data_IF_144274662584
#
_entry.id   IF_144274662584
#
_cell.length_a   1.000
_cell.length_b   1.000
_cell.length_c   1.000
_cell.angle_alpha   90.00
_cell.angle_beta   90.00
_cell.angle_gamma   90.00
#
_symmetry.space_group_name_H-M   'P 1'
#
loop_
_entity.id
_entity.type
_entity.pdbx_description
1 polymer ?
#
# COMPACT_ATOMS: atom_id res chain seq x y z
N UNK A 1 -7.72 3.29 -35.68
CA UNK A 1 -8.21 3.94 -34.59
C UNK A 1 -7.66 5.13 -33.70
N UNK A 2 -7.57 6.34 -33.80
CA UNK A 2 -6.88 7.37 -33.98
C UNK A 2 -7.08 7.71 -32.46
N UNK A 3 -6.02 7.40 -31.42
CA UNK A 3 -5.57 8.20 -30.31
C UNK A 3 -5.78 9.77 -30.05
N UNK A 4 -6.78 10.22 -30.15
CA UNK A 4 -7.56 11.35 -30.76
C UNK A 4 -8.30 12.83 -29.62
N UNK A 5 -8.08 11.63 -28.07
CA UNK A 5 -8.57 12.16 -27.26
C UNK A 5 -7.22 12.70 -26.15
N UNK A 6 -7.22 13.78 -25.41
CA UNK A 6 -6.61 13.68 -24.24
C UNK A 6 -5.94 12.47 -23.29
N UNK A 7 -7.96 11.99 -23.16
CA UNK A 7 -7.70 10.69 -22.02
C UNK A 7 -7.13 9.73 -23.47
N UNK A 8 -6.94 9.62 -24.16
CA UNK A 8 -6.60 8.26 -24.57
C UNK A 8 -5.15 8.41 -24.97
N UNK A 9 -4.22 9.20 -24.83
CA UNK A 9 -3.09 9.81 -24.61
C UNK A 9 -2.47 9.45 -23.19
N UNK A 10 -3.31 10.34 -22.19
CA UNK A 10 -2.81 9.99 -20.67
C UNK A 10 -2.86 8.17 -20.08
N UNK A 11 -4.08 7.59 -20.94
CA UNK A 11 -4.05 6.00 -20.79
C UNK A 11 -3.24 5.22 -21.29
N UNK A 12 -2.56 5.42 -22.56
CA UNK A 12 -1.71 5.17 -22.86
C UNK A 12 -0.01 5.25 -22.71
N UNK A 13 -0.28 6.59 -22.16
CA UNK A 13 1.37 7.11 -21.26
C UNK A 13 1.27 6.41 -19.65
N UNK A 14 0.30 6.41 -19.41
CA UNK A 14 0.40 5.59 -17.47
C UNK A 14 0.12 4.00 -17.94
N UNK A 15 -0.43 3.30 -19.07
CA UNK A 15 0.09 1.69 -18.98
C UNK A 15 1.50 1.58 -19.63
N UNK A 16 2.16 3.08 -20.34
CA UNK A 16 3.00 2.44 -20.49
C UNK A 16 4.32 2.64 -19.53
N UNK A 17 4.60 3.77 -18.37
CA UNK A 17 5.48 3.95 -17.72
C UNK A 17 4.69 3.09 -16.18
N UNK A 18 3.70 3.23 -16.09
CA UNK A 18 2.89 2.64 -14.78
C UNK A 18 1.98 1.68 -15.05
N UNK A 19 2.57 0.70 -15.77
CA UNK A 19 1.67 -0.74 -16.07
C UNK A 19 0.94 -1.12 -14.91
N UNK A 20 -0.48 -1.85 -15.41
CA UNK A 20 -1.56 -2.41 -14.19
C UNK A 20 -0.69 -3.07 -13.07
N UNK A 21 -0.01 -4.24 -13.68
CA UNK A 21 0.92 -5.28 -12.45
C UNK A 21 1.70 -4.54 -11.73
N UNK A 22 2.32 -2.96 -12.29
CA UNK A 22 3.37 -2.50 -11.28
C UNK A 22 2.49 -1.68 -9.70
N UNK A 23 1.59 -1.17 -10.50
CA UNK A 23 0.11 -0.73 -9.56
C UNK A 23 -0.57 -2.27 -8.62
N UNK A 24 -0.74 -2.85 -9.37
CA UNK A 24 -1.40 -4.20 -8.50
C UNK A 24 -0.33 -4.50 -7.82
N UNK A 25 0.79 -4.63 -8.18
CA UNK A 25 1.68 -5.35 -6.58
C UNK A 25 2.25 -4.27 -5.88
N UNK A 26 1.93 -2.96 -6.08
CA UNK A 26 2.11 -2.14 -4.89
C UNK A 26 0.90 -2.08 -4.24
N UNK A 27 -0.23 -1.88 -4.95
CA UNK A 27 -1.89 -2.18 -4.33
C UNK A 27 -1.48 -3.56 -3.25
N UNK A 28 -0.83 -4.82 -3.53
CA UNK A 28 -0.83 -5.83 -2.48
C UNK A 28 0.07 -5.30 -1.54
N UNK A 29 0.71 -4.61 -1.56
CA UNK A 29 1.87 -4.68 -0.35
C UNK A 29 1.24 -3.44 0.28
N UNK A 30 0.53 -2.30 -0.15
CA UNK A 30 -0.13 -1.53 0.59
C UNK A 30 -1.13 -2.68 1.70
N UNK A 31 -1.85 -3.60 0.79
CA UNK A 31 -2.99 -4.24 1.59
C UNK A 31 -2.66 -5.11 2.67
N UNK A 32 -1.47 -5.58 2.28
CA UNK A 32 -0.39 -6.65 3.05
C UNK A 32 0.16 -6.04 3.91
N UNK A 33 0.73 -4.72 4.10
CA UNK A 33 1.83 -4.07 5.15
C UNK A 33 1.05 -4.16 7.02
N UNK A 34 2.52 -4.93 7.26
CA UNK A 34 1.83 -5.31 8.79
C UNK A 34 3.14 -4.34 9.76
N UNK A 35 2.79 -4.25 10.99
CA UNK A 35 3.86 -3.62 11.51
C UNK A 35 4.61 -4.51 11.95
N UNK A 36 6.36 -4.70 11.82
CA UNK A 36 7.23 -5.31 12.16
C UNK A 36 7.26 -5.74 13.75
N UNK A 37 7.55 -7.17 14.71
CA UNK A 37 8.05 -7.33 15.94
C UNK A 37 9.34 -6.13 16.17
N UNK A 38 9.18 -5.28 16.95
CA UNK A 38 9.92 -4.32 17.12
C UNK A 38 10.47 -3.00 16.73
N UNK A 39 9.35 -2.74 15.52
CA UNK A 39 9.21 -1.54 14.65
C UNK A 39 8.46 -0.59 15.43
N UNK A 40 8.60 0.84 15.40
CA UNK A 40 8.11 1.46 16.20
C UNK A 40 6.68 2.12 15.16
N UNK A 41 5.62 2.81 15.80
CA UNK A 41 5.00 2.55 15.27
C UNK A 41 5.31 3.88 14.14
N UNK A 42 5.89 4.82 14.04
CA UNK A 42 6.97 6.15 13.63
C UNK A 42 7.60 5.19 12.13
N UNK A 43 8.27 4.28 12.20
CA UNK A 43 9.13 3.60 11.09
C UNK A 43 7.83 3.06 10.36
N UNK A 44 6.66 2.68 11.05
CA UNK A 44 6.13 1.76 10.30
C UNK A 44 4.87 2.57 9.42
N UNK A 45 4.59 3.66 9.87
CA UNK A 45 4.33 5.33 8.65
C UNK A 45 4.93 5.42 8.04
N UNK A 46 6.20 5.95 8.26
CA UNK A 46 7.31 5.96 7.38
C UNK A 46 6.80 5.34 6.11
N UNK A 47 7.27 3.73 6.73
CA UNK A 47 7.23 2.65 5.49
C UNK A 47 6.34 2.60 4.60
N UNK A 48 5.28 2.21 5.56
CA UNK A 48 3.54 3.05 4.73
C UNK A 48 3.34 4.17 3.84
N UNK A 49 3.90 5.40 4.58
CA UNK A 49 3.56 6.45 3.25
C UNK A 49 4.82 6.32 2.04
N UNK A 50 5.77 5.68 2.37
CA UNK A 50 6.87 5.79 1.24
C UNK A 50 5.96 4.90 0.30
N UNK A 51 5.40 3.58 0.75
CA UNK A 51 4.74 2.82 -0.56
C UNK A 51 3.53 3.11 -1.34
N UNK A 52 3.13 4.28 -0.28
CA UNK A 52 1.63 5.10 -0.96
C UNK A 52 2.05 6.65 -2.18
N UNK A 53 3.52 6.64 -1.91
CA UNK A 53 4.29 7.46 -2.82
C UNK A 53 4.70 6.65 -3.56
N UNK A 54 5.10 5.66 -3.68
CA UNK A 54 5.42 4.75 -4.80
C UNK A 54 4.16 4.63 -5.86
N UNK A 55 3.08 5.07 -5.84
CA UNK A 55 1.88 4.58 -6.99
C UNK A 55 1.04 5.49 -6.19
N UNK A 56 0.82 7.42 -6.36
CA UNK A 56 -0.16 8.08 -6.26
C UNK A 56 -1.48 7.78 -6.79
N UNK A 57 -1.52 7.20 -7.82
CA UNK A 57 -2.93 6.37 -8.29
C UNK A 57 -3.12 5.24 -8.05
N UNK A 58 -3.05 5.02 -6.74
CA UNK A 58 -3.35 3.38 -6.16
C UNK A 58 -4.64 3.04 -6.09
N UNK A 59 -5.43 3.65 -5.95
CA UNK A 59 -6.91 3.16 -6.44
C UNK A 59 -7.46 2.97 -4.71
N UNK A 60 -6.96 3.09 -4.25
CA UNK A 60 -7.16 2.64 -2.59
C UNK A 60 -7.67 3.68 -1.83
N UNK A 61 -9.32 3.72 -1.30
CA UNK A 61 -10.05 4.82 -0.66
C UNK A 61 -8.88 4.44 0.78
N UNK A 62 -9.26 6.44 0.97
CA UNK A 62 -8.73 6.30 2.38
C UNK A 62 -9.17 5.72 3.95
N UNK A 63 -10.24 5.58 3.81
CA UNK A 63 -11.36 4.65 4.11
C UNK A 63 -10.79 2.93 4.54
N UNK A 64 -10.35 2.41 3.15
CA UNK A 64 -9.29 1.64 3.67
C UNK A 64 -8.33 1.24 3.85
N UNK A 65 -7.41 2.50 3.63
CA UNK A 65 -6.01 2.76 4.66
C UNK A 65 -6.37 3.19 5.58
N UNK A 66 -7.52 3.36 6.27
CA UNK A 66 -7.38 3.06 7.84
C UNK A 66 -7.78 2.01 8.30
N UNK A 67 -8.76 1.13 7.42
CA UNK A 67 -8.59 -0.21 7.65
C UNK A 67 -7.68 -1.11 7.68
N UNK A 68 -6.63 -0.87 6.57
CA UNK A 68 -5.42 -1.68 6.75
C UNK A 68 -4.40 -1.04 7.85
N UNK A 69 -3.88 0.07 7.86
CA UNK A 69 -3.29 0.49 9.08
C UNK A 69 -3.56 0.38 10.30
N UNK A 70 -4.69 -0.01 10.98
CA UNK A 70 -5.64 -0.49 12.18
C UNK A 70 -5.39 -2.38 12.35
N UNK A 71 -5.40 -2.65 10.95
CA UNK A 71 -5.01 -4.36 11.16
C UNK A 71 -3.56 -4.93 10.60
N UNK A 72 -2.79 -4.00 10.32
CA UNK A 72 -1.52 -3.86 10.62
C UNK A 72 -0.68 -3.77 11.65
N UNK A 73 -1.49 -2.79 12.82
CA UNK A 73 -1.19 -2.80 14.07
C UNK A 73 -1.58 -3.81 14.92
N UNK A 74 -2.39 -4.33 14.62
CA UNK A 74 -2.73 -5.46 15.83
C UNK A 74 -2.76 -6.23 15.77
N UNK A 75 -1.78 -7.08 14.81
CA UNK A 75 -0.89 -8.11 14.59
C UNK A 75 -0.08 -8.23 15.43
N UNK A 76 1.01 -7.28 15.25
CA UNK A 76 2.12 -6.76 16.37
C UNK A 76 1.68 -7.10 17.46
N UNK A 77 1.08 -6.32 17.84
CA UNK A 77 0.23 -6.55 19.52
C UNK A 77 -0.10 -7.97 20.18
N UNK A 78 -0.35 -8.99 18.88
CA UNK A 78 -0.73 -10.53 19.21
C UNK A 78 0.28 -11.32 19.47
N UNK A 79 0.89 -11.07 18.85
CA UNK A 79 2.46 -11.61 18.34
C UNK A 79 3.33 -10.81 19.41
N UNK A 80 3.18 -9.91 20.70
CA UNK A 80 3.87 -9.51 21.53
C UNK A 80 3.11 -10.13 22.83
N UNK A 81 2.11 -10.77 23.08
CA UNK A 81 1.60 -11.85 24.31
C UNK A 81 1.64 -13.28 23.95
N UNK A 82 2.01 -14.17 23.11
CA UNK A 82 2.13 -15.02 22.83
C UNK A 82 4.02 -15.87 23.14
N UNK A 83 3.88 -15.75 24.35
CA UNK A 83 5.31 -16.26 24.85
C UNK A 83 4.78 -17.29 25.67
N UNK A 84 4.97 -18.72 24.93
CA UNK A 84 4.49 -19.99 25.98
C UNK A 84 5.60 -20.21 27.13
N UNK A 85 5.96 -19.35 27.90
CA UNK A 85 6.52 -19.55 29.31
C UNK A 85 6.33 -18.23 30.03
N UNK A 86 5.13 -17.83 30.42
CA UNK A 86 5.43 -16.30 31.34
C UNK A 86 4.15 -17.22 32.21
#
# INVERSE_FOLDING_TARGET
MLLNTWGDMKRTFLEKFFPASRTASIRKEICGIRQHTGETLHEYWERFNKLCATCPHHQISEQLLIQIINDGQKHDRRSQWWSPDG
#
